data_IF_513885462223
#
_entry.id   IF_513885462223
#
_cell.length_a   1.000
_cell.length_b   1.000
_cell.length_c   1.000
_cell.angle_alpha   90.00
_cell.angle_beta   90.00
_cell.angle_gamma   90.00
#
_symmetry.space_group_name_H-M   'P 1'
#
loop_
_entity.id
_entity.type
_entity.pdbx_description
1 polymer ?
#
# COMPACT_ATOMS: atom_id res chain seq x y z
N UNK A 1 -17.70 -16.91 -2.19
CA UNK A 1 -18.61 -15.57 -2.41
C UNK A 1 -17.92 -14.82 -3.62
N UNK A 2 -18.94 -14.36 -4.32
CA UNK A 2 -18.63 -13.32 -5.37
C UNK A 2 -17.24 -12.18 -4.96
N UNK A 3 -16.20 -12.13 -5.67
CA UNK A 3 -15.18 -10.87 -5.47
C UNK A 3 -16.06 -9.67 -5.40
N UNK A 4 -15.58 -8.75 -4.56
CA UNK A 4 -16.52 -6.96 -4.96
C UNK A 4 -15.33 -6.14 -5.69
N UNK A 5 -15.72 -7.42 -6.99
CA UNK A 5 -15.12 -6.17 -8.09
C UNK A 5 -15.64 -5.99 -9.27
N UNK A 6 -15.85 -4.57 -9.02
CA UNK A 6 -16.84 -3.85 -10.11
C UNK A 6 -15.78 -3.09 -11.19
N UNK A 7 -16.26 -3.10 -12.38
CA UNK A 7 -16.16 -2.46 -13.89
C UNK A 7 -16.76 -1.03 -13.92
N UNK A 8 -16.22 0.02 -14.27
CA UNK A 8 -16.28 1.78 -13.80
C UNK A 8 -15.92 1.74 -15.22
N UNK A 9 -16.94 2.77 -16.30
CA UNK A 9 -16.80 2.94 -17.58
C UNK A 9 -16.15 2.19 -18.58
N UNK A 10 -16.17 0.95 -18.79
CA UNK A 10 -15.60 -0.36 -19.19
C UNK A 10 -13.94 -0.78 -18.77
N UNK A 11 -13.59 -0.18 -18.06
CA UNK A 11 -12.39 -0.60 -16.98
C UNK A 11 -12.92 -1.68 -16.22
N UNK A 12 -11.91 -2.82 -15.96
CA UNK A 12 -11.86 -3.70 -15.19
C UNK A 12 -11.36 -3.99 -14.59
N UNK A 13 -10.96 -4.36 -13.01
CA UNK A 13 -9.88 -4.78 -12.38
C UNK A 13 -8.93 -5.52 -13.07
N UNK A 14 -7.40 -5.63 -13.34
CA UNK A 14 -6.77 -6.78 -13.79
C UNK A 14 -6.00 -7.10 -12.61
N UNK A 15 -6.42 -8.60 -12.10
CA UNK A 15 -5.73 -8.65 -10.89
C UNK A 15 -4.45 -10.30 -11.77
N UNK A 16 -3.47 -9.92 -11.59
CA UNK A 16 -2.60 -11.45 -11.49
C UNK A 16 -3.21 -12.59 -10.79
N UNK A 17 -2.95 -13.45 -11.78
CA UNK A 17 -3.57 -14.95 -10.84
C UNK A 17 -2.84 -15.39 -9.54
N UNK A 18 -1.70 -15.11 -9.01
CA UNK A 18 -0.88 -15.27 -8.16
C UNK A 18 -1.21 -14.30 -6.97
N UNK A 19 -1.72 -13.41 -7.21
CA UNK A 19 -1.85 -11.92 -6.40
C UNK A 19 -3.07 -12.78 -5.26
N UNK A 20 -2.97 -12.18 -4.16
CA UNK A 20 -3.69 -12.98 -3.35
C UNK A 20 -5.04 -11.88 -3.00
N UNK A 21 -6.26 -11.71 -3.15
CA UNK A 21 -7.09 -10.70 -2.81
C UNK A 21 -8.44 -11.35 -1.69
N UNK A 22 -8.51 -10.58 -0.86
CA UNK A 22 -9.56 -10.94 0.28
C UNK A 22 -10.87 -10.63 -0.31
N UNK A 23 -11.58 -11.89 0.02
CA UNK A 23 -13.31 -11.60 -0.90
C UNK A 23 -13.97 -10.52 -0.19
N UNK A 24 -13.55 -9.77 1.23
CA UNK A 24 -13.82 -8.83 1.84
C UNK A 24 -12.96 -7.29 1.19
N UNK A 25 -12.40 -7.64 0.46
CA UNK A 25 -11.98 -5.95 -0.18
C UNK A 25 -12.35 -5.76 -1.27
N UNK A 26 -12.91 -3.90 -1.67
CA UNK A 26 -13.68 -4.03 -2.68
C UNK A 26 -12.28 -2.96 -3.84
N UNK A 27 -12.84 -3.74 -5.37
CA UNK A 27 -11.93 -3.22 -5.91
C UNK A 27 -12.93 -2.82 -7.41
N UNK A 28 -12.10 -1.53 -7.55
CA UNK A 28 -13.35 -1.10 -8.62
C UNK A 28 -12.59 -0.04 -9.62
N UNK A 29 -12.72 -0.54 -11.04
CA UNK A 29 -12.47 0.67 -11.91
C UNK A 29 -11.24 -0.15 -12.80
N UNK A 30 -10.19 0.92 -12.94
CA UNK A 30 -8.93 0.58 -13.76
C UNK A 30 -7.84 0.34 -12.45
N UNK A 31 -7.79 -0.82 -12.39
CA UNK A 31 -7.10 -1.05 -10.68
C UNK A 31 -6.44 -2.69 -11.50
N UNK A 32 -4.87 -2.35 -11.04
CA UNK A 32 -4.25 -3.71 -11.74
C UNK A 32 -2.89 -3.95 -10.38
N UNK A 33 -3.43 -5.21 -10.23
CA UNK A 33 -2.39 -5.76 -8.80
C UNK A 33 -1.50 -6.84 -9.27
N UNK A 34 -0.40 -6.57 -9.19
CA UNK A 34 0.60 -7.90 -9.49
C UNK A 34 1.21 -8.90 -8.73
N UNK A 35 1.98 -9.53 -9.04
CA UNK A 35 2.26 -11.03 -9.21
C UNK A 35 1.97 -10.76 -7.43
N UNK A 36 1.93 -11.72 -6.63
CA UNK A 36 2.28 -11.88 -4.98
C UNK A 36 2.16 -10.88 -4.32
N UNK A 37 1.60 -9.68 -4.41
CA UNK A 37 0.26 -8.63 -3.90
C UNK A 37 -0.49 -9.61 -3.05
N UNK A 38 -0.43 -9.01 -1.76
CA UNK A 38 -1.63 -9.47 -0.71
C UNK A 38 -2.11 -8.16 -0.32
N UNK A 39 -3.63 -8.15 -0.69
CA UNK A 39 -4.78 -7.24 -0.80
C UNK A 39 -5.69 -7.47 0.42
N UNK A 40 -5.70 -7.49 1.65
CA UNK A 40 -6.34 -7.63 2.78
C UNK A 40 -7.62 -7.51 3.28
N UNK A 41 -8.66 -7.96 4.18
CA UNK A 41 -10.01 -7.71 4.30
C UNK A 41 -10.54 -6.33 4.64
N UNK A 42 -11.25 -5.66 4.04
CA UNK A 42 -12.02 -4.08 4.14
C UNK A 42 -11.10 -3.40 3.16
N UNK A 43 -9.89 -3.52 2.66
CA UNK A 43 -9.31 -3.03 1.50
C UNK A 43 -9.92 -2.29 0.84
N UNK A 44 -10.19 -0.82 0.25
CA UNK A 44 -10.52 -0.18 -0.59
C UNK A 44 -9.72 0.17 -1.77
N UNK A 45 -9.78 -0.34 -3.32
CA UNK A 45 -9.07 -0.22 -4.07
C UNK A 45 -10.03 0.69 -5.52
N UNK A 46 -9.69 2.08 -5.29
CA UNK A 46 -10.75 2.75 -6.71
C UNK A 46 -9.80 3.12 -7.77
N UNK A 47 -10.35 2.87 -8.56
CA UNK A 47 -9.53 3.36 -10.00
C UNK A 47 -10.70 4.00 -10.84
N UNK A 48 -12.09 4.33 -10.19
CA UNK A 48 -12.68 5.28 -10.93
C UNK A 48 -12.18 6.81 -11.28
N UNK A 49 -11.45 7.76 -10.90
CA UNK A 49 -10.53 8.83 -11.15
C UNK A 49 -9.91 8.89 -11.73
N UNK A 50 -8.75 7.83 -11.55
CA UNK A 50 -7.11 7.61 -12.24
C UNK A 50 -7.33 6.55 -11.65
N UNK A 51 -6.23 5.68 -12.19
CA UNK A 51 -5.82 4.11 -12.30
C UNK A 51 -5.02 3.74 -10.46
N UNK A 52 -5.36 2.91 -10.48
CA UNK A 52 -4.28 2.16 -9.06
C UNK A 52 -3.95 0.75 -9.42
N UNK A 53 -2.45 1.07 -8.98
CA UNK A 53 -1.81 -0.11 -8.95
C UNK A 53 -0.82 -0.56 -8.24
N UNK A 54 -1.00 -2.01 -7.70
CA UNK A 54 -0.10 -2.15 -6.82
C UNK A 54 1.02 -3.34 -7.08
N UNK A 55 2.20 -2.96 -6.81
CA UNK A 55 3.29 -3.31 -7.93
C UNK A 55 3.41 -4.85 -7.55
N UNK A 56 4.24 -6.07 -7.64
CA UNK A 56 4.34 -7.38 -7.26
C UNK A 56 5.22 -7.15 -5.82
N UNK A 57 4.61 -8.43 -4.51
CA UNK A 57 4.80 -8.40 -3.63
C UNK A 57 4.74 -7.61 -2.54
N UNK A 58 3.86 -6.58 -2.75
CA UNK A 58 3.20 -6.05 -2.20
C UNK A 58 2.35 -6.07 -1.01
N UNK A 59 2.47 -5.12 0.48
CA UNK A 59 0.81 -5.97 0.98
C UNK A 59 -0.13 -4.75 1.73
N UNK A 60 -0.94 -4.65 0.80
CA UNK A 60 -2.18 -3.69 1.30
C UNK A 60 -3.01 -4.01 2.75
N UNK A 61 -2.37 -3.38 3.95
CA UNK A 61 -3.04 -3.88 5.12
C UNK A 61 -4.92 -3.70 5.65
N UNK A 62 -4.82 -4.29 6.31
CA UNK A 62 -6.75 -4.12 6.19
C UNK A 62 -7.46 -2.69 6.31
N UNK A 63 -8.53 -2.15 5.71
CA UNK A 63 -9.25 -1.20 6.17
C UNK A 63 -8.36 -0.06 5.36
N UNK A 64 -6.97 -0.63 4.36
CA UNK A 64 -6.98 1.03 3.87
C UNK A 64 -7.60 1.06 2.61
N UNK A 65 -7.03 2.29 2.36
CA UNK A 65 -8.00 3.10 1.12
C UNK A 65 -6.69 3.63 0.14
N UNK A 66 -6.93 2.52 -1.44
CA UNK A 66 -6.17 3.29 -2.44
C UNK A 66 -7.40 4.09 -3.62
N UNK A 67 -6.66 5.52 -3.31
CA UNK A 67 -7.64 6.22 -4.41
C UNK A 67 -6.89 6.90 -5.86
N UNK A 68 -6.89 6.45 -7.23
CA UNK A 68 -6.32 7.15 -7.59
C UNK A 68 -4.51 7.26 -7.85
N UNK A 69 -4.24 5.83 -7.03
CA UNK A 69 -2.61 5.91 -6.31
C UNK A 69 -1.82 4.76 -6.48
N UNK A 70 -0.54 4.69 -7.01
CA UNK A 70 0.67 4.28 -7.10
C UNK A 70 1.20 3.35 -6.25
N UNK A 71 1.14 2.11 -5.59
CA UNK A 71 1.91 1.76 -4.84
C UNK A 71 3.15 1.13 -5.80
N UNK A 72 4.61 1.06 -5.85
CA UNK A 72 5.56 0.01 -6.35
C UNK A 72 6.03 -1.22 -6.02
N UNK A 73 7.10 -1.60 -6.04
CA UNK A 73 7.00 -3.27 -5.87
C UNK A 73 7.57 -3.59 -3.81
N UNK A 74 7.59 -4.19 -3.26
CA UNK A 74 8.05 -4.46 -2.10
C UNK A 74 7.40 -3.79 -1.16
N UNK A 75 6.48 -2.51 -1.72
CA UNK A 75 5.97 -2.04 -0.17
C UNK A 75 5.16 -2.39 0.55
N UNK A 76 4.66 -1.87 1.48
CA UNK A 76 4.22 -2.19 2.96
C UNK A 76 3.47 -0.97 3.26
N UNK A 77 2.06 -1.26 2.62
CA UNK A 77 1.43 -0.05 3.43
C UNK A 77 0.40 -0.57 4.21
N UNK A 78 0.40 0.24 5.92
CA UNK A 78 -0.30 -0.14 7.09
C UNK A 78 -1.45 -0.57 7.29
N UNK A 79 -2.18 -0.95 8.26
CA UNK A 79 -3.94 -1.21 8.11
C UNK A 79 -4.21 0.37 8.08
N UNK A 80 -5.50 0.49 8.01
CA UNK A 80 -6.13 2.13 8.37
C UNK A 80 -5.37 2.79 7.66
N UNK A 81 -4.13 2.72 6.45
CA UNK A 81 -3.49 3.83 5.77
C UNK A 81 -4.79 4.64 4.37
N UNK A 82 -4.52 5.37 3.95
CA UNK A 82 -4.37 6.47 2.93
C UNK A 82 -4.46 6.98 2.01
N UNK A 83 -3.99 6.21 0.89
CA UNK A 83 -3.32 6.65 -0.25
C UNK A 83 -4.31 7.59 -0.52
N UNK A 84 -4.14 8.90 -1.69
CA UNK A 84 -5.50 9.51 -2.77
C UNK A 84 -4.07 10.57 -3.31
N UNK A 85 -4.31 9.72 -4.61
CA UNK A 85 -3.39 10.42 -5.88
C UNK A 85 -1.99 10.71 -5.60
N UNK A 86 -1.60 9.26 -4.73
CA UNK A 86 -0.42 9.52 -3.90
C UNK A 86 0.45 8.26 -4.68
N UNK A 87 1.87 8.81 -5.04
CA UNK A 87 2.91 7.47 -5.52
C UNK A 87 3.96 6.88 -4.42
N UNK A 88 3.89 6.05 -4.22
CA UNK A 88 4.87 5.29 -3.06
C UNK A 88 5.64 4.38 -4.09
N UNK A 89 6.96 4.76 -3.82
CA UNK A 89 7.79 3.80 -4.84
C UNK A 89 8.49 2.63 -3.80
N UNK A 90 8.95 1.84 -4.76
CA UNK A 90 9.73 0.70 -4.27
C UNK A 90 10.27 0.18 -2.84
N UNK A 91 10.26 -0.75 -2.13
CA UNK A 91 10.40 -0.94 -1.18
C UNK A 91 10.30 0.11 0.38
N UNK A 92 9.16 0.98 0.29
CA UNK A 92 8.85 1.59 0.87
C UNK A 92 7.82 1.36 1.77
N UNK A 93 7.66 1.69 3.01
CA UNK A 93 6.49 1.43 4.10
C UNK A 93 5.83 2.66 4.61
N UNK A 94 4.95 2.88 4.55
CA UNK A 94 3.87 3.38 4.85
C UNK A 94 2.45 2.77 6.23
N UNK A 95 3.11 3.53 7.35
CA UNK A 95 2.79 3.45 8.47
C UNK A 95 1.16 2.93 9.22
N UNK A 96 0.69 2.37 9.81
CA UNK A 96 -0.39 2.19 10.24
C UNK A 96 -1.58 3.43 10.54
N UNK A 97 -2.69 3.95 10.29
CA UNK A 97 -3.32 4.98 10.07
C UNK A 97 -2.66 6.39 9.37
N UNK A 98 -1.94 6.02 8.23
CA UNK A 98 -1.13 7.24 8.06
C UNK A 98 -2.02 7.57 7.01
N UNK A 99 -1.64 8.97 6.26
CA UNK A 99 -2.52 9.62 5.13
C UNK A 99 -1.38 10.59 4.22
N UNK A 100 -1.45 9.73 2.89
CA UNK A 100 -0.83 10.40 2.00
C UNK A 100 -1.59 11.05 0.85
N UNK A 101 -1.52 12.23 0.28
CA UNK A 101 -2.09 13.06 -0.47
C UNK A 101 -1.59 13.82 -1.54
N UNK A 102 -1.82 13.80 -2.66
CA UNK A 102 -0.90 14.22 -3.93
C UNK A 102 0.32 14.51 -3.37
N UNK A 103 1.45 12.97 -3.14
CA UNK A 103 2.35 13.21 -2.95
C UNK A 103 3.35 12.12 -3.38
N UNK A 104 4.43 12.27 -3.06
CA UNK A 104 5.56 11.19 -3.37
C UNK A 104 5.97 10.75 -2.44
N UNK A 105 5.91 9.38 -2.07
CA UNK A 105 6.72 8.83 -0.85
C UNK A 105 8.17 7.85 -1.58
N UNK A 106 9.37 8.64 -1.34
CA UNK A 106 10.44 8.24 -2.09
C UNK A 106 10.72 6.37 -1.56
N UNK A 107 11.77 5.68 -2.80
CA UNK A 107 12.11 4.27 -2.64
C UNK A 107 12.76 3.83 -0.78
N UNK A 108 12.82 2.98 -0.38
CA UNK A 108 13.26 2.79 0.65
C UNK A 108 12.67 3.54 2.22
N UNK A 109 11.68 4.46 1.79
CA UNK A 109 11.27 5.90 2.72
C UNK A 109 10.19 4.65 3.71
N UNK A 110 10.51 5.45 4.89
CA UNK A 110 9.49 5.11 6.48
C UNK A 110 8.70 6.04 6.49
N UNK A 111 7.19 5.82 6.75
CA UNK A 111 6.04 6.97 6.33
C UNK A 111 6.23 6.71 8.44
N UNK A 112 6.18 6.65 9.52
CA UNK A 112 5.74 6.56 10.56
C UNK A 112 3.96 6.37 10.88
N UNK A 113 3.66 5.99 11.63
CA UNK A 113 2.23 5.27 12.21
C UNK A 113 1.49 6.48 12.20
N UNK A 114 0.69 7.11 11.66
CA UNK A 114 -0.55 8.27 12.12
C UNK A 114 0.28 9.61 11.44
N UNK A 115 1.08 9.09 10.80
CA UNK A 115 1.38 10.34 9.78
C UNK A 115 0.66 11.18 8.64
N UNK A 116 0.60 12.48 8.24
CA UNK A 116 -0.03 12.96 7.86
C UNK A 116 0.83 13.29 5.97
N UNK A 117 1.17 13.16 5.09
CA UNK A 117 1.85 13.38 4.13
C UNK A 117 1.01 14.65 2.97
N UNK A 118 1.03 15.74 3.02
CA UNK A 118 -0.02 17.00 2.22
C UNK A 118 0.44 17.00 0.97
N UNK A 119 -0.54 17.48 -0.04
CA UNK A 119 -0.28 17.82 -0.99
C UNK A 119 0.86 18.16 -1.71
N UNK A 120 1.73 18.01 -2.39
CA UNK A 120 2.82 18.58 -2.78
C UNK A 120 3.88 18.05 -2.26
N UNK A 121 4.21 17.17 -1.72
CA UNK A 121 5.42 16.68 -0.68
C UNK A 121 6.14 15.50 -1.64
N UNK A 122 7.31 15.75 -2.09
CA UNK A 122 7.94 14.98 -2.82
C UNK A 122 8.99 14.53 -1.85
N UNK A 123 8.62 12.89 -1.58
CA UNK A 123 9.76 12.72 -0.09
C UNK A 123 10.94 12.04 -0.58
N UNK A 124 12.38 12.59 -0.65
CA UNK A 124 13.56 11.95 -1.31
C UNK A 124 13.65 10.17 -0.98
N UNK A 125 14.25 9.27 -1.33
CA UNK A 125 14.57 7.90 -1.65
C UNK A 125 14.98 8.21 0.01
N UNK A 126 14.94 7.14 1.07
CA UNK A 126 15.89 6.64 2.09
C UNK A 126 15.40 7.40 3.59
N UNK A 127 14.17 7.95 3.18
CA UNK A 127 13.81 8.76 4.30
C UNK A 127 12.82 8.56 5.32
N UNK A 128 12.35 9.13 6.49
CA UNK A 128 11.95 8.78 7.88
C UNK A 128 10.83 9.94 7.74
N UNK A 129 9.68 9.34 7.51
CA UNK A 129 8.48 10.61 7.44
C UNK A 129 7.66 10.20 8.90
N UNK A 130 7.47 11.53 9.61
CA UNK A 130 6.07 11.81 10.56
C UNK A 130 5.85 12.75 11.04
N UNK A 131 4.78 12.72 11.19
CA UNK A 131 4.01 13.86 12.24
C UNK A 131 2.85 14.37 10.81
N UNK A 132 2.09 15.28 11.61
CA UNK A 132 0.68 16.44 11.13
C UNK A 132 1.09 17.55 11.49
N UNK A 133 1.30 18.24 10.08
CA UNK A 133 2.35 18.08 8.99
C UNK A 133 3.07 17.47 9.39
N UNK A 134 3.81 16.30 8.32
CA UNK A 134 4.96 15.22 8.09
C UNK A 134 6.43 16.33 8.20
N UNK A 135 7.25 15.60 8.92
CA UNK A 135 8.55 16.40 8.59
C UNK A 135 9.00 14.78 8.10
N UNK A 136 10.25 15.50 7.26
CA UNK A 136 11.01 14.44 6.51
C UNK A 136 12.37 14.24 6.71
N UNK A 137 13.41 13.48 7.40
CA UNK A 137 14.67 13.66 7.83
C UNK A 137 15.34 12.19 6.89
N UNK A 138 16.56 11.89 6.90
CA UNK A 138 17.10 11.01 5.70
C UNK A 138 16.96 9.93 6.86
N UNK A 139 16.71 9.00 6.59
CA UNK A 139 17.57 7.49 7.41
C UNK A 139 19.06 7.81 8.03
N UNK A 140 19.40 8.08 7.21
CA UNK A 140 21.12 7.82 7.79
C UNK A 140 21.72 8.92 8.76
N UNK A 141 20.20 9.84 9.01
CA UNK A 141 20.10 10.94 10.29
C UNK A 141 19.94 10.31 11.01
N UNK A 142 18.80 8.88 11.12
CA UNK A 142 18.28 8.82 12.34
C UNK A 142 18.79 7.67 12.98
N UNK A 143 18.43 6.85 13.82
CA UNK A 143 18.87 5.71 14.69
C UNK A 143 17.95 4.28 14.43
N UNK A 144 16.83 4.44 13.59
CA UNK A 144 16.24 3.51 12.77
C UNK A 144 17.17 2.16 12.25
N UNK A 145 16.89 1.37 12.21
CA UNK A 145 17.35 0.46 11.50
C UNK A 145 16.18 -0.03 10.45
N UNK A 146 16.32 0.36 9.30
CA UNK A 146 15.43 -0.25 7.97
C UNK A 146 15.15 -1.19 8.16
N UNK A 147 16.16 -1.98 7.91
CA UNK A 147 15.78 -3.44 7.96
C UNK A 147 15.24 -4.35 8.98
N UNK A 148 15.53 -4.05 10.16
CA UNK A 148 14.68 -4.23 11.23
C UNK A 148 13.33 -4.28 11.43
N UNK A 149 13.00 -3.05 10.87
CA UNK A 149 11.47 -2.34 10.63
C UNK A 149 10.82 -3.20 9.30
N UNK A 150 11.70 -3.23 8.44
CA UNK A 150 10.93 -4.14 7.35
C UNK A 150 10.49 -5.70 8.02
N UNK A 151 11.50 -6.15 8.37
CA UNK A 151 11.79 -7.83 8.98
C UNK A 151 10.37 -7.76 10.06
N UNK A 152 10.40 -6.68 11.23
CA UNK A 152 8.76 -6.57 11.96
C UNK A 152 7.91 -6.59 10.84
N UNK A 153 7.68 -5.96 9.77
CA UNK A 153 6.33 -5.92 9.53
C UNK A 153 6.43 -7.14 8.21
N UNK A 154 7.68 -7.85 8.07
CA UNK A 154 7.45 -8.46 6.71
C UNK A 154 8.28 -10.19 7.03
N UNK A 155 8.09 -9.99 8.75
CA UNK A 155 8.86 -11.44 8.93
C UNK A 155 8.01 -12.65 8.61
N UNK A 156 9.31 -13.44 8.31
CA UNK A 156 8.75 -14.54 6.93
C UNK A 156 7.23 -15.43 7.45
N UNK A 157 6.77 -15.48 8.28
CA UNK A 157 5.34 -15.14 8.52
C UNK A 157 4.14 -14.77 7.94
N UNK A 158 4.40 -13.41 7.58
CA UNK A 158 3.54 -12.25 6.86
C UNK A 158 3.69 -12.21 4.90
N UNK A 159 4.55 -12.79 4.43
CA UNK A 159 4.95 -13.21 3.35
C UNK A 159 4.12 -14.62 2.75
N UNK A 160 3.77 -15.43 4.00
CA UNK A 160 2.75 -16.59 3.65
C UNK A 160 1.78 -16.42 4.21
N UNK A 161 1.17 -15.35 4.94
CA UNK A 161 0.23 -15.59 6.04
C UNK A 161 -1.21 -15.76 4.69
N UNK A 162 -1.16 -14.78 4.09
CA UNK A 162 -2.75 -15.05 2.71
C UNK A 162 -2.09 -15.98 2.24
N UNK A 163 -1.63 -16.99 1.71
CA UNK A 163 -1.43 -18.42 1.72
C UNK A 163 -2.37 -19.08 2.42
N UNK A 164 -1.96 -19.21 3.94
CA UNK A 164 -2.44 -19.89 4.82
C UNK A 164 -3.82 -19.66 5.41
N UNK A 165 -4.57 -18.49 4.32
CA UNK A 165 -6.06 -17.96 4.91
C UNK A 165 -6.97 -18.46 4.32
N UNK A 166 -6.90 -19.84 3.61
CA UNK A 166 -7.66 -20.31 2.96
C UNK A 166 -9.16 -19.59 2.83
N UNK A 167 -9.70 -19.06 3.73
CA UNK A 167 -11.05 -18.84 3.91
C UNK A 167 -11.19 -17.37 3.93
N UNK A 168 -10.43 -16.50 3.68
CA UNK A 168 -10.43 -15.27 3.15
C UNK A 168 -9.79 -14.51 1.55
N UNK A 169 -8.95 -15.50 1.41
CA UNK A 169 -8.27 -15.06 -0.22
C UNK A 169 -9.17 -16.32 -1.41
N UNK A 170 -9.72 -17.23 -0.85
CA UNK A 170 -10.84 -17.81 -1.66
C UNK A 170 -12.35 -17.56 -2.41
#
# INVERSE_FOLDING_TARGET
MDSREYAFEGSSPDIDGYAHVSNEATVVGDVTIGPNANVWPGVVLRGDVGPVAVGRESAIGDNAVLHASTVGENVMVGHGAVLNDATVKDGALVGFNSTVSEATIGSGSIVAMGTVVPPGYDVPPDSFVRGMPASVTPLSETNIDPEAVFEAFSSGDYANLAARHEDLFE
#
